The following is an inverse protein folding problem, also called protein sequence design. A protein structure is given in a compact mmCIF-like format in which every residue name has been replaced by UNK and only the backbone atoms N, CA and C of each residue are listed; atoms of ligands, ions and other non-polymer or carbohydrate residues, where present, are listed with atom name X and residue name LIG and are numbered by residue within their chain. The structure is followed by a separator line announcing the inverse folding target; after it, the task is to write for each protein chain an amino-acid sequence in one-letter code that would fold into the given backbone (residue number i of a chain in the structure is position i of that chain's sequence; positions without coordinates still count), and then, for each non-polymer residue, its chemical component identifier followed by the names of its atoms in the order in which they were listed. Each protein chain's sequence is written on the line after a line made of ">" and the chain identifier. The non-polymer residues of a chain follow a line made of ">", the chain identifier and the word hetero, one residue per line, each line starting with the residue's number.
data_IF_910704699096
#
_entry.id   IF_910704699096
#
_cell.length_a   1.000
_cell.length_b   1.000
_cell.length_c   1.000
_cell.angle_alpha   90.00
_cell.angle_beta   90.00
_cell.angle_gamma   90.00
#
_symmetry.space_group_name_H-M   'P 1'
#
loop_
_entity.id
_entity.type
_entity.pdbx_description
1 polymer ?
#
# COMPACT_ATOMS: atom_id res chain seq x y z
N UNK A 1 -0.14 -0.16 -26.77
CA UNK A 1 -1.02 1.18 -27.18
C UNK A 1 -1.03 1.63 -28.64
N UNK A 2 0.26 1.92 -29.59
CA UNK A 2 0.43 1.97 -30.68
C UNK A 2 -0.05 0.84 -31.78
N UNK A 3 0.32 -0.19 -31.33
CA UNK A 3 0.03 -1.36 -31.84
C UNK A 3 -1.37 -1.84 -31.68
N UNK A 4 -2.59 -1.12 -31.02
CA UNK A 4 -3.57 -1.34 -30.92
C UNK A 4 -4.92 -0.14 -31.86
N UNK A 5 -4.08 1.36 -31.37
CA UNK A 5 -4.20 2.31 -32.92
C UNK A 5 -3.58 2.05 -34.29
N UNK A 6 -2.45 1.42 -34.43
CA UNK A 6 -2.65 0.65 -35.77
C UNK A 6 -3.26 -0.53 -36.14
N UNK A 7 -4.09 -1.77 -35.27
CA UNK A 7 -4.46 -2.18 -35.73
C UNK A 7 -6.48 -1.74 -36.32
N UNK A 8 -7.02 -0.55 -35.55
CA UNK A 8 -7.95 -0.07 -35.52
C UNK A 8 -7.98 0.87 -36.40
N UNK A 9 -6.44 1.07 -36.73
CA UNK A 9 -6.77 2.51 -38.08
C UNK A 9 -6.82 3.54 -37.48
N UNK A 10 -6.93 3.82 -36.42
CA UNK A 10 -7.37 5.12 -35.31
C UNK A 10 -6.47 5.57 -34.52
N UNK A 11 -6.54 6.88 -34.54
CA UNK A 11 -5.90 7.46 -32.73
C UNK A 11 -6.55 7.51 -31.88
N UNK A 12 -6.26 7.08 -30.78
CA UNK A 12 -6.77 6.67 -29.40
C UNK A 12 -6.11 8.07 -28.52
N UNK A 13 -5.05 7.99 -28.49
CA UNK A 13 -4.04 9.19 -27.43
C UNK A 13 -3.70 10.31 -28.37
N UNK A 14 -3.66 11.59 -28.15
CA UNK A 14 -3.16 12.62 -28.36
C UNK A 14 -1.57 12.61 -27.54
N UNK A 15 -0.84 13.20 -28.63
CA UNK A 15 0.92 13.32 -27.55
C UNK A 15 1.25 14.87 -27.56
N UNK A 16 1.07 15.13 -26.14
CA UNK A 16 0.95 17.19 -25.98
C UNK A 16 2.51 16.80 -24.99
N UNK A 17 3.40 18.10 -25.13
CA UNK A 17 5.14 17.75 -24.95
C UNK A 17 5.28 17.14 -23.38
N UNK A 18 3.96 17.50 -22.51
CA UNK A 18 4.10 16.53 -21.16
C UNK A 18 3.09 16.07 -20.89
N UNK A 19 2.13 15.50 -22.03
CA UNK A 19 0.87 14.82 -21.18
C UNK A 19 0.33 13.82 -22.44
N UNK A 20 -0.22 12.77 -22.29
CA UNK A 20 -1.07 11.96 -23.14
C UNK A 20 -2.26 11.79 -22.59
N UNK A 21 -3.57 12.27 -23.92
CA UNK A 21 -4.83 12.94 -23.70
C UNK A 21 -5.43 12.34 -24.60
N UNK A 22 -6.72 11.36 -24.41
CA UNK A 22 -7.71 10.62 -24.96
C UNK A 22 -8.16 11.68 -26.07
N UNK A 23 -8.05 10.83 -27.23
CA UNK A 23 -9.32 11.67 -28.62
C UNK A 23 -10.40 11.61 -28.36
N UNK A 24 -11.27 12.13 -29.11
CA UNK A 24 -13.27 11.63 -28.97
C UNK A 24 -13.33 10.65 -29.08
N UNK A 25 -12.48 9.68 -30.13
CA UNK A 25 -12.69 8.41 -30.05
C UNK A 25 -11.82 7.68 -28.98
N UNK A 26 -11.20 7.49 -28.60
CA UNK A 26 -10.30 7.35 -28.14
C UNK A 26 -11.36 7.34 -26.47
N UNK A 27 -12.03 8.24 -25.94
CA UNK A 27 -12.89 8.51 -24.73
C UNK A 27 -14.20 7.62 -25.01
N UNK A 28 -14.28 7.86 -26.18
CA UNK A 28 -15.66 6.87 -26.25
C UNK A 28 -15.32 5.55 -26.46
N UNK A 29 -14.20 4.83 -26.30
CA UNK A 29 -14.27 3.23 -26.90
C UNK A 29 -13.69 3.07 -25.33
N UNK A 30 -12.70 4.16 -24.56
CA UNK A 30 -12.74 3.57 -23.02
C UNK A 30 -13.33 2.89 -22.42
N UNK A 31 -14.95 3.40 -22.25
CA UNK A 31 -16.03 2.76 -21.29
C UNK A 31 -16.15 1.65 -21.80
N UNK A 32 -15.99 1.05 -23.01
CA UNK A 32 -16.57 -0.59 -23.82
C UNK A 32 -15.14 -1.29 -23.72
N UNK A 33 -14.02 -0.71 -23.24
CA UNK A 33 -12.65 -1.66 -23.45
C UNK A 33 -12.78 -2.08 -22.10
N UNK A 34 -12.82 -1.24 -20.77
CA UNK A 34 -13.05 -1.11 -19.94
C UNK A 34 -13.89 -2.12 -19.13
N UNK A 35 -15.47 -2.14 -19.58
CA UNK A 35 -16.66 -3.00 -19.09
C UNK A 35 -15.98 -4.39 -19.66
N UNK A 36 -15.58 -4.63 -21.22
CA UNK A 36 -15.38 -5.92 -21.64
C UNK A 36 -13.62 -6.37 -20.78
N UNK A 37 -12.86 -6.07 -20.12
CA UNK A 37 -11.94 -6.29 -19.43
C UNK A 37 -12.23 -6.63 -18.01
N UNK A 38 -13.28 -5.91 -17.61
CA UNK A 38 -13.87 -6.55 -16.23
C UNK A 38 -14.28 -7.81 -16.41
N UNK A 39 -15.43 -7.99 -17.26
CA UNK A 39 -15.85 -8.96 -17.58
C UNK A 39 -15.19 -10.10 -17.56
N UNK A 40 -13.84 -9.65 -18.21
CA UNK A 40 -13.68 -11.01 -18.47
C UNK A 40 -12.43 -11.34 -17.14
N UNK A 41 -12.15 -10.70 -16.46
CA UNK A 41 -11.62 -10.64 -15.31
C UNK A 41 -12.37 -11.12 -14.56
N UNK A 42 -13.60 -10.84 -14.07
CA UNK A 42 -14.66 -11.44 -12.96
C UNK A 42 -14.63 -12.95 -13.76
N UNK A 43 -15.18 -13.45 -15.23
CA UNK A 43 -15.30 -14.42 -15.28
C UNK A 43 -14.20 -15.72 -15.22
N UNK A 44 -12.93 -14.78 -15.24
CA UNK A 44 -11.99 -15.38 -15.08
C UNK A 44 -11.55 -15.86 -13.49
N UNK A 45 -12.04 -15.03 -12.69
CA UNK A 45 -11.83 -15.35 -11.26
C UNK A 45 -13.09 -16.38 -10.78
N UNK A 46 -14.25 -16.35 -11.69
CA UNK A 46 -15.24 -17.19 -10.98
C UNK A 46 -14.58 -19.02 -11.78
N UNK A 47 -13.91 -18.96 -12.45
CA UNK A 47 -13.49 -20.40 -13.26
C UNK A 47 -12.92 -20.74 -12.24
N UNK A 48 -11.30 -19.59 -12.49
CA UNK A 48 -10.02 -19.93 -11.59
C UNK A 48 -9.93 -19.83 -9.97
N UNK A 49 -10.59 -18.90 -9.74
CA UNK A 49 -10.30 -18.47 -8.71
C UNK A 49 -10.12 -18.97 -7.30
N UNK A 50 -10.93 -19.96 -7.42
CA UNK A 50 -10.92 -21.38 -6.18
C UNK A 50 -9.62 -21.75 -6.61
N UNK A 51 -8.49 -21.66 -7.15
CA UNK A 51 -7.21 -22.67 -7.67
C UNK A 51 -6.33 -21.53 -7.52
N UNK A 52 -6.47 -20.61 -7.01
CA UNK A 52 -5.47 -19.60 -6.96
C UNK A 52 -4.97 -20.18 -5.32
N UNK A 53 -3.77 -20.29 -4.96
CA UNK A 53 -3.23 -19.80 -3.63
C UNK A 53 -3.92 -18.88 -3.75
N UNK A 54 -4.41 -18.72 -1.80
CA UNK A 54 -5.10 -17.08 -1.48
C UNK A 54 -4.44 -16.64 -1.03
N UNK A 55 -3.97 -15.21 -2.10
CA UNK A 55 -3.13 -14.59 -1.80
C UNK A 55 -3.44 -13.16 -0.52
N UNK A 56 -2.99 -13.59 1.09
CA UNK A 56 -3.36 -12.50 1.50
C UNK A 56 -2.90 -11.61 1.85
N UNK A 57 -3.55 -10.63 1.01
CA UNK A 57 -2.86 -9.08 1.01
C UNK A 57 -3.12 -8.11 2.32
N UNK A 58 -2.14 -7.45 2.85
CA UNK A 58 -2.01 -7.21 3.97
C UNK A 58 -1.32 -5.61 3.45
N UNK A 59 -1.75 -4.52 4.15
CA UNK A 59 -1.69 -3.12 4.22
C UNK A 59 -1.01 -3.23 5.66
N UNK A 60 -0.16 -2.36 5.70
CA UNK A 60 1.04 -1.74 6.83
C UNK A 60 1.97 -0.76 6.75
N UNK A 61 1.58 -0.16 7.61
CA UNK A 61 3.11 0.98 8.09
C UNK A 61 4.32 0.70 7.68
N UNK A 62 5.22 1.14 7.18
CA UNK A 62 6.56 1.01 6.74
C UNK A 62 7.34 0.23 7.56
N UNK A 63 7.50 0.56 8.80
CA UNK A 63 8.00 0.40 9.71
C UNK A 63 7.23 -1.41 10.38
N UNK A 64 6.00 -1.41 10.69
CA UNK A 64 5.50 -2.69 10.22
C UNK A 64 5.83 -4.09 9.24
N UNK A 65 5.44 -3.30 8.09
CA UNK A 65 5.97 -4.09 6.95
C UNK A 65 7.62 -4.66 6.37
N UNK A 66 8.29 -3.67 7.21
CA UNK A 66 10.04 -4.37 7.47
C UNK A 66 10.16 -4.98 8.55
N UNK A 67 10.03 -4.43 9.98
CA UNK A 67 10.46 -4.92 10.94
C UNK A 67 9.32 -5.78 11.52
N UNK A 68 8.42 -5.97 11.75
CA UNK A 68 7.26 -6.61 12.64
C UNK A 68 6.90 -7.68 11.58
N UNK A 69 6.51 -7.35 10.37
CA UNK A 69 5.79 -9.14 9.84
C UNK A 69 6.77 -10.02 9.53
N UNK A 70 7.51 -9.92 9.06
CA UNK A 70 8.60 -10.64 8.20
C UNK A 70 9.46 -11.42 9.31
N UNK A 71 9.76 -11.37 10.32
CA UNK A 71 10.03 -12.42 11.25
C UNK A 71 9.16 -13.50 11.56
N UNK A 72 7.79 -13.06 11.03
CA UNK A 72 6.54 -13.90 12.73
C UNK A 72 6.13 -14.81 10.91
N UNK A 73 6.46 -14.69 9.59
CA UNK A 73 6.20 -15.11 8.38
C UNK A 73 6.59 -16.83 8.20
N UNK A 74 7.81 -16.89 8.47
CA UNK A 74 7.99 -18.42 8.83
C UNK A 74 7.05 -19.34 9.78
N UNK A 75 6.98 -18.93 10.90
CA UNK A 75 5.87 -19.42 11.60
C UNK A 75 4.40 -19.69 10.98
N UNK A 76 4.02 -18.22 10.26
CA UNK A 76 3.05 -18.16 9.41
C UNK A 76 2.75 -19.34 8.48
N UNK A 77 3.75 -19.45 8.08
CA UNK A 77 4.07 -20.24 6.61
C UNK A 77 3.99 -21.88 6.81
N UNK A 78 4.19 -22.28 8.01
CA UNK A 78 4.68 -23.74 8.73
C UNK A 78 2.70 -24.04 9.04
N UNK A 79 2.39 -22.78 9.33
CA UNK A 79 0.89 -23.68 9.58
C UNK A 79 -0.42 -23.27 8.31
N UNK A 80 0.15 -22.46 7.53
CA UNK A 80 -0.43 -21.88 6.38
C UNK A 80 0.08 -22.32 4.57
N UNK A 81 0.69 -23.52 4.40
CA UNK A 81 1.64 -23.53 3.62
C UNK A 81 1.34 -22.99 1.93
N UNK A 82 0.07 -23.04 2.03
CA UNK A 82 -0.70 -22.76 0.52
C UNK A 82 -0.79 -21.40 0.40
N UNK A 83 -1.07 -20.27 1.38
CA UNK A 83 -1.22 -19.31 1.86
C UNK A 83 -0.18 -18.58 0.73
N UNK A 84 -0.22 -17.44 -0.21
CA UNK A 84 0.73 -16.30 -0.16
C UNK A 84 0.72 -15.13 0.33
N UNK A 85 1.36 -14.33 0.56
CA UNK A 85 1.64 -13.34 1.52
C UNK A 85 2.07 -12.00 0.87
N UNK A 86 0.94 -10.99 0.50
CA UNK A 86 1.64 -10.07 -0.25
C UNK A 86 1.47 -8.28 0.75
N UNK A 87 2.54 -8.11 0.71
CA UNK A 87 2.61 -7.02 1.58
C UNK A 87 2.67 -5.54 0.88
N UNK A 88 1.82 -4.42 1.48
CA UNK A 88 1.51 -3.64 1.04
C UNK A 88 2.34 -2.39 1.69
N UNK A 89 3.06 -1.93 1.33
CA UNK A 89 3.15 -0.41 2.41
C UNK A 89 2.87 0.49 1.84
N UNK A 90 2.02 1.50 3.02
CA UNK A 90 1.73 2.77 2.86
C UNK A 90 2.18 3.82 3.85
N UNK A 91 2.42 4.70 3.00
CA UNK A 91 3.07 6.03 3.47
C UNK A 91 1.50 6.81 3.56
N UNK A 92 1.70 7.12 4.88
CA UNK A 92 -0.09 7.82 5.81
C UNK A 92 -1.03 8.15 4.07
N UNK A 93 -2.14 8.17 4.28
CA UNK A 93 -3.41 8.58 4.01
C UNK A 93 -3.98 8.12 2.48
N UNK A 94 -3.34 7.45 1.59
CA UNK A 94 -3.72 7.22 0.25
C UNK A 94 -4.80 6.17 0.65
N UNK A 95 -5.58 6.37 -0.54
CA UNK A 95 -6.86 5.62 -0.16
C UNK A 95 -6.99 4.41 -1.55
N UNK A 96 -6.61 3.39 -0.90
CA UNK A 96 -6.02 2.29 -2.05
C UNK A 96 -7.62 1.53 -2.39
N UNK A 97 -8.19 2.52 -3.45
CA UNK A 97 -9.45 2.39 -3.29
C UNK A 97 -9.82 1.14 -4.76
N UNK A 98 -8.60 0.39 -5.50
CA UNK A 98 -8.72 -0.36 -6.23
C UNK A 98 -8.26 -1.75 -6.23
N UNK A 99 -7.40 -2.27 -4.88
CA UNK A 99 -6.74 -3.38 -4.82
C UNK A 99 -7.72 -4.38 -3.51
N UNK A 100 -8.06 -5.76 -3.54
CA UNK A 100 -8.69 -6.40 -2.55
C UNK A 100 -7.91 -6.27 -1.93
N UNK A 101 -8.00 -5.78 -0.36
CA UNK A 101 -7.17 -5.42 0.63
C UNK A 101 -7.97 -6.68 1.46
N UNK A 102 -7.02 -7.14 2.37
CA UNK A 102 -7.78 -8.56 3.53
C UNK A 102 -7.22 -7.96 5.54
N UNK A 103 -6.34 -7.79 5.32
CA UNK A 103 -5.86 -7.02 6.23
C UNK A 103 -5.19 -5.68 6.80
N UNK A 104 -5.42 -4.61 7.19
CA UNK A 104 -4.99 -3.53 7.21
C UNK A 104 -4.11 -3.06 8.58
N UNK A 105 -2.82 -2.86 8.71
CA UNK A 105 -2.53 -2.87 9.82
C UNK A 105 -2.14 -1.23 10.50
N UNK A 106 -2.82 -0.65 10.93
CA UNK A 106 -2.96 1.10 11.27
C UNK A 106 -2.44 1.23 12.62
N UNK A 107 -1.54 1.99 12.74
CA UNK A 107 -1.80 2.53 13.86
C UNK A 107 -2.96 4.07 14.62
N UNK A 108 -3.55 3.83 15.36
CA UNK A 108 -4.69 4.59 15.96
C UNK A 108 -5.52 3.75 17.07
N UNK A 109 -7.01 4.42 17.25
CA UNK A 109 -7.56 3.86 18.36
C UNK A 109 -8.38 3.09 18.20
N UNK A 110 -8.63 2.09 16.49
CA UNK A 110 -8.74 1.26 16.47
C UNK A 110 -10.48 1.28 16.22
N UNK A 111 -10.80 2.96 16.10
CA UNK A 111 -12.15 2.88 15.62
C UNK A 111 -12.34 3.35 13.97
N UNK A 112 -12.68 2.68 13.19
CA UNK A 112 -12.63 2.74 12.03
C UNK A 112 -13.73 2.25 11.18
N UNK A 113 -15.07 3.25 10.77
CA UNK A 113 -15.97 2.55 9.91
C UNK A 113 -16.25 1.32 8.91
N UNK A 114 -17.00 0.21 9.44
CA UNK A 114 -17.36 -0.89 8.33
C UNK A 114 -16.01 -1.52 8.56
N UNK A 115 -15.23 -1.67 10.03
CA UNK A 115 -13.72 -2.54 9.99
C UNK A 115 -14.08 -2.88 11.33
N UNK A 116 -13.47 -4.36 11.44
CA UNK A 116 -13.61 -4.85 12.84
C UNK A 116 -12.03 -4.56 12.98
N UNK A 117 -11.48 -4.42 14.76
CA UNK A 117 -10.42 -4.02 14.75
C UNK A 117 -9.47 -4.63 16.15
N UNK A 118 -8.62 -5.09 16.05
CA UNK A 118 -8.12 -6.12 17.02
C UNK A 118 -6.72 -5.22 17.24
N UNK A 119 -6.54 -4.97 18.53
CA UNK A 119 -5.23 -4.57 18.93
C UNK A 119 -3.59 -5.89 18.75
N UNK A 120 -2.86 -5.23 18.03
CA UNK A 120 -2.02 -6.13 18.07
C UNK A 120 -0.72 -5.85 19.23
N UNK A 121 -0.19 -4.56 19.44
CA UNK A 121 0.51 -4.41 20.47
C UNK A 121 0.39 -3.14 21.15
N UNK A 122 1.05 -2.78 22.07
CA UNK A 122 1.54 -1.19 22.87
C UNK A 122 2.55 -1.15 22.35
N UNK A 123 2.70 0.51 21.84
CA UNK A 123 3.59 1.02 21.20
C UNK A 123 4.48 2.21 22.34
N UNK A 124 5.59 1.99 22.37
CA UNK A 124 6.15 3.14 23.65
C UNK A 124 7.42 4.16 22.99
N UNK A 125 6.63 5.39 22.81
CA UNK A 125 7.47 6.62 22.08
C UNK A 125 9.04 6.55 22.76
N UNK A 126 10.34 6.52 22.21
CA UNK A 126 10.99 6.55 23.08
C UNK A 126 11.65 8.48 22.44
N UNK A 127 12.08 9.13 22.76
CA UNK A 127 13.05 9.86 22.02
C UNK A 127 14.63 9.28 21.97
N UNK A 128 15.17 9.44 21.19
CA UNK A 128 17.00 8.87 21.36
C UNK A 128 17.38 9.95 20.15
N UNK A 129 18.54 10.14 20.75
CA UNK A 129 19.88 10.78 20.63
C UNK A 129 21.03 10.73 20.05
N UNK A 130 22.26 11.16 19.59
CA UNK A 130 23.31 10.72 19.32
C UNK A 130 24.03 11.14 21.06
N UNK A 131 25.09 9.95 21.47
CA UNK A 131 25.65 9.97 22.86
C UNK A 131 26.50 11.45 22.57
N UNK A 132 26.98 12.30 21.57
CA UNK A 132 27.49 13.15 21.80
C UNK A 132 26.33 14.81 22.54
N UNK A 133 25.15 14.36 22.30
CA UNK A 133 24.16 14.91 22.50
C UNK A 133 23.89 15.58 24.52
N UNK A 134 24.80 13.70 24.36
CA UNK A 134 24.45 13.64 26.45
C UNK A 134 25.38 14.75 26.90
N UNK A 135 26.48 15.38 26.09
CA UNK A 135 27.54 16.23 26.77
C UNK A 135 27.77 17.82 26.25
N UNK A 136 28.08 18.26 27.60
CA UNK A 136 28.46 19.85 27.09
C UNK A 136 27.47 20.65 27.70
N UNK A 137 27.26 21.75 27.69
CA UNK A 137 26.72 22.76 28.18
C UNK A 137 25.04 22.69 27.91
N UNK A 138 24.82 22.21 26.85
CA UNK A 138 23.32 21.74 26.90
C UNK A 138 22.80 20.39 26.43
N UNK A 139 23.69 19.31 27.86
CA UNK A 139 23.53 17.73 27.89
C UNK A 139 21.71 17.37 28.35
N UNK A 140 21.17 17.00 27.41
CA UNK A 140 19.69 16.20 27.65
C UNK A 140 19.59 15.57 28.62
N UNK A 141 19.18 16.33 29.54
CA UNK A 141 18.93 16.09 31.08
C UNK A 141 17.57 16.13 31.60
N UNK A 142 17.06 17.28 30.75
CA UNK A 142 15.62 17.37 31.10
C UNK A 142 14.91 17.72 29.68
N UNK A 143 13.30 17.62 29.79
CA UNK A 143 12.90 18.23 28.36
C UNK A 143 12.99 19.83 27.82
N UNK A 144 13.29 20.37 29.25
CA UNK A 144 13.45 21.63 28.82
C UNK A 144 14.17 22.46 27.59
N UNK A 145 15.63 21.63 27.88
CA UNK A 145 16.84 21.82 27.04
C UNK A 145 16.51 21.18 25.88
N UNK A 146 15.30 20.51 25.25
CA UNK A 146 14.76 20.50 23.79
C UNK A 146 15.13 21.49 23.30
N UNK A 147 14.38 22.58 23.28
CA UNK A 147 14.82 24.41 23.05
C UNK A 147 15.95 24.56 22.26
N UNK A 148 16.53 23.98 23.08
CA UNK A 148 18.36 24.06 22.22
C UNK A 148 18.74 23.12 20.99
N UNK A 149 18.29 21.89 21.24
CA UNK A 149 18.41 20.84 20.28
C UNK A 149 17.69 21.07 18.88
N UNK A 150 18.39 21.08 17.30
CA UNK A 150 17.36 20.47 16.60
C UNK A 150 16.55 19.29 16.92
N UNK A 151 15.26 19.09 16.23
CA UNK A 151 14.41 18.14 15.96
C UNK A 151 14.51 17.69 15.09
N UNK A 152 14.59 16.01 14.84
CA UNK A 152 14.16 15.41 13.64
C UNK A 152 12.81 14.85 13.21
#
# INVERSE_FOLDING_TARGET
>A
VKMLEHYLRETLFERKPCSLVLTKVGAAYLPKVRDGLERLAAGTEEVFGLRRCEVLTVRAQVGYSVNWIPPRLPGFFHHQPETQVRLVSSVWGEQFENARLDLDIRYGTGRWPGYKADRLTWDELKPVCTPSVLQGKHAMRNPDILSHHRLL
#
